data_IF_967208231374
#
_entry.id   IF_967208231374
#
_cell.length_a   1.000
_cell.length_b   1.000
_cell.length_c   1.000
_cell.angle_alpha   90.00
_cell.angle_beta   90.00
_cell.angle_gamma   90.00
#
_symmetry.space_group_name_H-M   'P 1'
#
loop_
_entity.id
_entity.type
_entity.pdbx_description
1 polymer ?
#
# COMPACT_ATOMS: atom_id res chain seq x y z
N UNK A 1 -25.72 -3.80 -8.17
CA UNK A 1 -25.37 -3.97 -6.43
C UNK A 1 -25.26 -2.81 -6.12
N UNK A 2 -26.27 -2.09 -5.10
CA UNK A 2 -26.19 -0.88 -4.52
C UNK A 2 -24.85 -0.66 -3.67
N UNK A 3 -23.35 0.01 -3.92
CA UNK A 3 -22.59 0.41 -2.89
C UNK A 3 -22.78 0.90 -2.49
N UNK A 4 -22.84 0.52 -1.17
CA UNK A 4 -23.16 2.08 -0.06
C UNK A 4 -21.29 1.92 -0.06
N UNK A 5 -21.33 3.78 -0.03
CA UNK A 5 -20.35 4.69 0.52
C UNK A 5 -20.52 4.78 2.05
N UNK A 6 -19.87 4.25 2.79
CA UNK A 6 -19.99 4.56 3.92
C UNK A 6 -19.07 5.14 4.27
N UNK A 7 -18.85 6.63 5.13
CA UNK A 7 -17.67 7.65 5.34
C UNK A 7 -17.08 6.95 6.69
N UNK A 8 -15.56 6.98 6.10
CA UNK A 8 -14.64 6.82 6.94
C UNK A 8 -14.01 8.13 7.87
N UNK A 9 -14.58 9.18 7.73
CA UNK A 9 -14.11 10.47 8.99
C UNK A 9 -14.52 9.88 9.98
N UNK A 10 -13.25 9.60 11.29
CA UNK A 10 -13.06 9.91 11.84
C UNK A 10 -12.44 7.68 12.90
N UNK A 11 -12.70 7.15 11.50
CA UNK A 11 -12.16 5.65 11.77
C UNK A 11 -10.37 6.09 11.65
N UNK A 12 -10.43 5.02 12.46
CA UNK A 12 -8.66 4.53 12.44
C UNK A 12 -8.56 3.03 12.03
N UNK A 13 -7.67 2.93 11.04
CA UNK A 13 -7.26 1.91 10.58
C UNK A 13 -5.78 0.92 11.03
N UNK A 14 -5.63 -0.44 11.19
CA UNK A 14 -4.25 -1.01 11.20
C UNK A 14 -3.90 -1.65 9.64
N UNK A 15 -2.79 -0.68 9.31
CA UNK A 15 -2.00 -1.32 8.40
C UNK A 15 -0.65 -1.48 8.31
N UNK A 16 -0.19 -2.13 7.14
CA UNK A 16 1.72 -2.71 7.66
C UNK A 16 2.35 -1.02 6.47
N UNK A 17 3.11 -0.72 7.07
CA UNK A 17 4.31 0.22 6.46
C UNK A 17 4.93 -0.61 5.75
N UNK A 18 4.93 -0.54 4.21
CA UNK A 18 5.52 -0.96 3.10
C UNK A 18 6.79 -0.57 2.51
N UNK A 19 6.68 1.07 2.38
CA UNK A 19 7.68 2.05 1.97
C UNK A 19 7.71 3.01 3.25
N UNK A 20 8.89 3.70 3.11
CA UNK A 20 9.11 5.14 4.08
C UNK A 20 10.15 6.26 3.13
N UNK A 21 9.46 7.22 3.31
CA UNK A 21 10.27 8.19 2.77
C UNK A 21 11.81 8.36 1.85
N UNK A 22 11.84 8.26 0.74
CA UNK A 22 12.58 7.77 0.01
C UNK A 22 13.02 6.60 -0.69
N UNK A 23 12.05 6.00 -0.29
CA UNK A 23 11.82 4.19 -1.39
C UNK A 23 11.42 4.39 -2.61
N UNK A 24 12.26 3.37 -3.05
CA UNK A 24 10.79 3.38 -4.59
C UNK A 24 10.03 2.34 -4.26
N UNK A 25 8.66 2.77 -4.95
CA UNK A 25 7.42 1.28 -4.03
C UNK A 25 7.01 1.23 -5.88
N UNK A 26 6.37 0.41 -5.58
CA UNK A 26 5.34 -0.18 -6.77
C UNK A 26 4.42 -0.91 -6.49
N UNK A 27 3.50 -2.10 -7.10
CA UNK A 27 2.68 -3.14 -6.90
C UNK A 27 2.38 -3.87 -8.07
N UNK A 28 3.23 -5.12 -8.05
CA UNK A 28 3.23 -6.35 -9.00
C UNK A 28 2.03 -7.23 -8.62
N UNK A 29 1.50 -7.85 -9.42
CA UNK A 29 0.45 -9.19 -8.97
C UNK A 29 -0.05 -8.93 -7.99
N UNK A 30 -0.53 -8.07 -7.78
CA UNK A 30 -0.90 -7.42 -6.22
C UNK A 30 -0.33 -6.69 -4.70
N UNK A 31 1.10 -7.77 -5.01
CA UNK A 31 1.66 -7.28 -4.07
C UNK A 31 2.48 -6.24 -4.19
N UNK A 32 2.47 -5.29 -3.00
CA UNK A 32 3.38 -4.04 -3.00
C UNK A 32 4.40 -4.47 -2.78
N UNK A 33 5.93 -3.39 -3.56
CA UNK A 33 7.34 -3.77 -3.57
C UNK A 33 7.71 -2.79 -3.15
N UNK A 34 9.13 -2.56 -2.41
CA UNK A 34 10.53 -1.78 -2.75
C UNK A 34 11.55 -2.39 -3.18
N UNK A 35 11.60 -1.06 -4.24
CA UNK A 35 13.37 -1.73 -5.62
C UNK A 35 14.48 -0.94 -4.15
N UNK A 36 15.19 -2.06 -4.10
CA UNK A 36 16.03 -1.50 -3.45
C UNK A 36 17.33 -1.01 -3.97
N UNK A 37 18.08 -1.62 -5.43
CA UNK A 37 18.98 -1.72 -5.94
C UNK A 37 18.90 -2.46 -7.27
N UNK A 38 19.70 -1.81 -8.52
CA UNK A 38 19.77 -2.12 -9.72
C UNK A 38 21.11 -2.12 -10.09
N UNK A 39 21.86 -3.00 -11.07
CA UNK A 39 23.16 -3.57 -11.69
C UNK A 39 22.95 -3.63 -13.12
N UNK A 40 22.56 -2.71 -13.79
CA UNK A 40 22.07 -2.58 -15.26
C UNK A 40 20.74 -2.60 -14.86
N UNK A 41 20.40 -3.80 -15.81
CA UNK A 41 19.41 -4.05 -15.88
C UNK A 41 18.69 -5.11 -15.09
N UNK A 42 19.09 -5.85 -13.99
CA UNK A 42 19.01 -6.35 -13.00
C UNK A 42 18.49 -5.87 -12.01
N UNK A 43 17.63 -5.99 -10.93
CA UNK A 43 16.90 -5.10 -10.11
C UNK A 43 16.47 -6.28 -8.74
N UNK A 44 17.04 -5.84 -7.55
CA UNK A 44 16.30 -6.52 -6.58
C UNK A 44 15.21 -5.52 -6.01
N UNK A 45 14.48 -6.52 -5.27
CA UNK A 45 12.90 -5.75 -4.61
C UNK A 45 13.17 -6.49 -3.05
N UNK A 46 12.28 -5.66 -2.29
CA UNK A 46 11.56 -6.40 -1.15
C UNK A 46 10.03 -6.25 -1.44
N UNK A 47 9.53 -7.92 -1.67
CA UNK A 47 8.22 -7.64 -1.93
C UNK A 47 7.69 -8.24 -0.32
N UNK A 48 6.16 -7.55 -0.54
CA UNK A 48 5.64 -7.87 0.97
C UNK A 48 3.91 -8.41 0.30
N UNK A 49 4.79 -9.32 1.02
CA UNK A 49 2.88 -10.29 0.82
C UNK A 49 1.76 -9.94 1.33
N UNK A 50 0.97 -9.25 1.06
CA UNK A 50 -0.50 -8.47 1.64
C UNK A 50 -1.66 -9.29 1.29
N UNK A 51 -1.46 -10.72 0.71
CA UNK A 51 -3.28 -11.58 -0.22
C UNK A 51 -3.17 -10.66 -1.31
N UNK A 52 -3.82 -11.53 -2.33
CA UNK A 52 -4.18 -10.78 -3.76
C UNK A 52 -5.32 -9.88 -3.59
N UNK A 53 -4.96 -9.13 -4.44
CA UNK A 53 -6.08 -8.00 -4.23
C UNK A 53 -6.88 -7.97 -5.48
N UNK A 54 -8.02 -8.23 -5.84
CA UNK A 54 -8.74 -8.19 -7.64
C UNK A 54 -10.16 -7.40 -7.20
N UNK A 55 -10.02 -5.87 -7.63
CA UNK A 55 -11.59 -5.71 -7.18
C UNK A 55 -12.08 -4.94 -8.33
N UNK A 56 -12.02 -5.40 -9.59
CA UNK A 56 -12.14 -4.92 -10.79
C UNK A 56 -13.63 -4.26 -11.07
N UNK A 57 -14.45 -4.69 -9.93
CA UNK A 57 -15.46 -4.31 -10.22
C UNK A 57 -15.80 -2.79 -9.42
N UNK A 58 -14.72 -2.22 -8.65
CA UNK A 58 -14.35 -1.18 -8.20
C UNK A 58 -13.08 0.12 -8.43
N UNK A 59 -12.63 -0.63 -9.33
CA UNK A 59 -11.05 0.18 -9.28
C UNK A 59 -10.38 -0.49 -10.43
N UNK A 60 -10.11 0.04 -11.40
CA UNK A 60 -9.00 -0.08 -12.42
C UNK A 60 -7.77 -1.45 -12.54
N UNK A 61 -7.82 -2.20 -13.34
CA UNK A 61 -6.79 -2.95 -13.06
C UNK A 61 -5.26 -2.33 -12.37
N UNK A 62 -5.30 -1.55 -13.16
CA UNK A 62 -3.86 -0.54 -13.14
C UNK A 62 -3.69 0.19 -11.74
N UNK A 63 -4.97 0.22 -10.96
CA UNK A 63 -4.55 0.13 -9.56
C UNK A 63 -3.88 -0.52 -8.27
N UNK A 64 -3.96 -1.85 -9.30
CA UNK A 64 -3.01 -3.16 -8.03
C UNK A 64 -2.55 -3.73 -9.19
N UNK A 65 -2.23 -3.66 -10.38
CA UNK A 65 -1.32 -4.38 -11.04
C UNK A 65 -0.32 -3.37 -12.17
N UNK A 66 0.45 -3.17 -11.42
CA UNK A 66 1.52 -2.25 -12.06
C UNK A 66 3.32 -2.87 -12.26
N UNK A 67 3.10 -3.18 -13.75
CA UNK A 67 4.31 -3.47 -13.99
C UNK A 67 5.44 -2.66 -13.54
N UNK A 68 5.40 -1.64 -13.67
CA UNK A 68 6.14 -0.25 -13.14
C UNK A 68 6.12 0.13 -12.19
N UNK A 69 7.34 0.77 -10.81
CA UNK A 69 7.51 1.14 -9.86
C UNK A 69 6.15 2.64 -10.16
N UNK A 70 5.15 2.95 -10.09
CA UNK A 70 4.19 3.99 -10.00
C UNK A 70 3.36 4.66 -8.59
N UNK A 71 3.88 5.32 -8.09
CA UNK A 71 3.08 5.58 -7.20
C UNK A 71 1.99 6.55 -7.76
N UNK A 72 0.54 6.21 -7.43
CA UNK A 72 -0.63 6.93 -7.79
C UNK A 72 -0.46 8.53 -6.89
N UNK A 73 -0.06 9.19 -7.76
CA UNK A 73 -0.73 10.92 -7.26
C UNK A 73 -1.21 12.01 -7.77
N UNK A 74 -2.08 11.17 -8.55
CA UNK A 74 -3.04 11.81 -9.33
C UNK A 74 -2.58 13.58 -10.11
N UNK A 75 -1.25 12.56 -10.44
CA UNK A 75 -0.65 13.72 -11.13
C UNK A 75 0.31 13.21 -12.54
N UNK A 76 -0.19 13.75 -13.54
CA UNK A 76 0.55 12.89 -14.52
C UNK A 76 2.01 12.54 -14.69
N UNK A 77 2.50 13.21 -13.68
CA UNK A 77 4.03 12.59 -13.17
C UNK A 77 4.29 11.33 -12.33
N UNK A 78 4.55 10.16 -12.84
CA UNK A 78 4.94 9.01 -11.96
C UNK A 78 6.02 9.15 -11.58
N UNK A 79 6.32 9.32 -9.93
CA UNK A 79 7.31 9.52 -9.26
C UNK A 79 7.41 8.43 -8.70
N UNK A 80 8.55 7.88 -9.13
CA UNK A 80 8.71 6.83 -8.33
C UNK A 80 9.29 6.20 -6.95
N UNK A 81 9.76 7.96 -5.82
CA UNK A 81 10.07 7.83 -5.04
C UNK A 81 8.69 8.57 -3.64
N UNK A 82 8.55 7.55 -2.71
CA UNK A 82 8.31 8.57 -1.86
C UNK A 82 8.89 9.91 -1.14
N UNK A 83 7.78 10.80 -0.98
CA UNK A 83 8.28 12.39 -0.86
C UNK A 83 8.80 12.24 0.85
N UNK A 84 9.24 13.20 1.74
CA UNK A 84 9.26 13.21 2.78
C UNK A 84 8.26 13.74 3.85
N UNK A 85 7.97 12.49 4.39
CA UNK A 85 7.00 12.41 5.23
C UNK A 85 5.60 11.88 4.76
N UNK A 86 5.78 10.91 3.40
CA UNK A 86 5.33 10.07 2.82
C UNK A 86 5.14 8.23 3.33
N UNK A 87 4.15 7.63 2.91
CA UNK A 87 4.42 5.53 3.79
C UNK A 87 3.22 5.22 2.27
N UNK A 88 3.99 4.51 1.89
CA UNK A 88 3.22 3.07 1.22
C UNK A 88 2.77 2.45 2.49
N UNK A 89 1.71 1.87 2.63
CA UNK A 89 1.05 1.21 3.78
C UNK A 89 0.12 0.22 2.96
N UNK A 90 -0.01 -1.03 3.34
CA UNK A 90 -0.52 -2.43 3.08
C UNK A 90 -1.50 -3.21 3.71
N UNK A 91 -2.73 -3.64 3.45
CA UNK A 91 -3.31 -4.22 4.44
C UNK A 91 -3.23 -5.75 4.13
N UNK A 92 -2.81 -6.84 5.12
CA UNK A 92 -2.27 -8.03 5.31
C UNK A 92 -3.27 -8.75 4.71
N UNK A 93 -4.73 -8.63 4.49
CA UNK A 93 -6.09 -9.44 4.22
C UNK A 93 -6.47 -9.15 2.17
N UNK A 94 -5.42 -8.87 1.62
CA UNK A 94 -5.65 -8.48 0.05
C UNK A 94 -6.60 -7.79 -0.32
N UNK A 95 -7.44 -8.68 -0.98
CA UNK A 95 -8.92 -7.88 -1.67
C UNK A 95 -9.63 -6.85 -0.74
N UNK A 96 -9.55 -6.92 0.70
CA UNK A 96 -10.65 -6.78 2.11
C UNK A 96 -9.60 -5.08 2.28
N UNK A 97 -8.58 -5.28 1.69
CA UNK A 97 -8.16 -3.75 2.02
C UNK A 97 -8.10 -2.91 1.25
N UNK A 98 -8.71 -1.48 1.49
CA UNK A 98 -8.42 -0.49 0.20
C UNK A 98 -7.39 0.35 0.91
N UNK A 99 -6.32 0.06 0.58
CA UNK A 99 -4.61 0.84 0.98
C UNK A 99 -4.24 1.20 -0.10
N UNK A 100 -2.52 2.08 0.24
CA UNK A 100 -2.15 2.60 -0.62
C UNK A 100 -1.52 2.39 -2.05
N UNK A 101 -1.96 0.52 -2.27
CA UNK A 101 -2.16 -0.26 -3.67
C UNK A 101 -2.99 0.65 -4.08
N UNK A 102 -3.96 1.03 -3.79
CA UNK A 102 -5.35 1.81 -4.79
C UNK A 102 -5.41 3.47 -4.85
N UNK A 103 -4.86 3.63 -3.20
CA UNK A 103 -5.17 5.36 -3.45
C UNK A 103 -3.95 6.00 -3.00
N UNK A 104 -3.14 5.09 -3.29
CA UNK A 104 -1.23 6.21 -3.19
C UNK A 104 -0.93 6.44 -1.82
N UNK A 105 0.16 7.30 -1.53
CA UNK A 105 0.99 7.64 -0.51
C UNK A 105 0.36 7.73 0.80
N UNK A 106 0.31 7.90 2.08
CA UNK A 106 -0.38 8.07 3.10
C UNK A 106 0.69 9.53 3.56
N UNK A 107 0.01 10.24 4.06
CA UNK A 107 0.65 11.53 4.67
C UNK A 107 1.20 11.31 6.26
N UNK A 108 1.95 11.47 6.81
CA UNK A 108 2.66 11.54 8.12
C UNK A 108 1.33 11.92 9.24
N UNK A 109 1.11 12.84 8.57
CA UNK A 109 0.18 13.28 9.71
C UNK A 109 -1.19 12.13 9.99
N UNK A 110 -1.16 11.47 9.35
CA UNK A 110 -2.26 10.13 9.84
C UNK A 110 -1.72 8.64 10.30
N UNK A 111 -0.45 9.09 10.74
CA UNK A 111 0.05 7.90 11.53
C UNK A 111 0.48 8.39 12.64
N UNK A 112 -0.62 7.61 13.94
CA UNK A 112 -0.98 8.01 15.48
C UNK A 112 -0.16 7.23 15.96
N UNK A 113 0.49 6.07 15.83
CA UNK A 113 0.78 5.03 16.60
C UNK A 113 1.70 3.84 15.88
N UNK A 114 2.23 3.17 16.34
CA UNK A 114 2.62 1.43 16.46
C UNK A 114 1.75 0.31 17.05
N UNK A 115 1.56 -0.47 16.56
CA UNK A 115 1.18 -1.95 16.94
C UNK A 115 2.32 -2.57 17.84
N UNK A 116 2.52 -2.70 18.84
CA UNK A 116 3.73 -3.10 19.32
C UNK A 116 3.61 -4.42 19.91
N UNK A 117 2.85 -4.74 20.21
CA UNK A 117 2.13 -5.99 21.27
C UNK A 117 1.10 -6.88 20.63
N UNK A 118 0.88 -8.30 20.21
CA UNK A 118 -0.45 -8.98 19.67
C UNK A 118 -0.41 -9.77 21.12
N UNK A 119 -1.12 -9.59 21.98
CA UNK A 119 -2.25 -10.61 22.97
C UNK A 119 -3.05 -11.24 22.88
N UNK A 120 -2.76 -12.84 22.60
CA UNK A 120 -3.63 -13.63 22.70
C UNK A 120 -4.04 -13.96 23.65
N UNK A 121 -5.30 -14.57 23.49
CA UNK A 121 -6.33 -14.71 24.97
C UNK A 121 -5.33 -15.80 26.35
N UNK A 122 -4.64 -15.79 27.07
CA UNK A 122 -4.27 -16.53 27.55
C UNK A 122 -5.03 -18.15 28.59
N UNK A 123 -6.19 -17.82 28.25
CA UNK A 123 -7.21 -18.76 28.49
C UNK A 123 -8.75 -18.42 28.50
N UNK A 124 -9.09 -19.50 27.80
CA UNK A 124 -10.51 -19.81 27.49
C UNK A 124 -11.43 -20.60 28.51
#
# INVERSE_FOLDING_TARGET
>A
ENVQIVSTKGKQFLKRVVGVPGDRVGVINSNPYVLLECIGDDCTYRVDRTGEYSRPDMFDDESWNRISPTINTNIHEDTERLDRGEYFVAGDNGFRSVDSRVWGPLKKKYLFGTAQWVIFPANH
#
